data_IF_679780626957
#
_entry.id   IF_679780626957
#
_cell.length_a   1.000
_cell.length_b   1.000
_cell.length_c   1.000
_cell.angle_alpha   90.00
_cell.angle_beta   90.00
_cell.angle_gamma   90.00
#
_symmetry.space_group_name_H-M   'P 1'
#
loop_
_entity.id
_entity.type
_entity.pdbx_description
1 polymer ?
#
# COMPACT_ATOMS: atom_id res chain seq x y z
N UNK A 1 1.04 19.62 11.54
CA UNK A 1 1.63 18.42 12.30
C UNK A 1 2.92 17.73 11.73
N UNK A 2 3.71 18.16 12.38
CA UNK A 2 5.27 18.21 11.92
C UNK A 2 5.98 16.47 12.31
N UNK A 3 4.84 15.43 13.04
CA UNK A 3 5.05 13.83 13.35
C UNK A 3 4.89 12.89 11.84
N UNK A 4 4.37 13.65 10.58
CA UNK A 4 4.66 12.87 9.49
C UNK A 4 5.76 13.39 8.68
N UNK A 5 7.13 14.29 8.94
CA UNK A 5 7.87 14.42 8.29
C UNK A 5 8.56 12.84 7.95
N UNK A 6 8.40 12.50 6.60
CA UNK A 6 9.51 10.90 6.59
C UNK A 6 10.56 11.78 5.98
N UNK A 7 11.84 11.34 6.95
CA UNK A 7 13.28 11.54 6.18
C UNK A 7 12.91 10.75 5.22
N UNK A 8 14.01 11.05 4.06
CA UNK A 8 13.56 10.64 2.29
C UNK A 8 14.32 8.94 2.66
N UNK A 9 14.54 8.48 3.66
CA UNK A 9 14.76 6.98 3.44
C UNK A 9 13.80 6.19 4.14
N UNK A 10 13.38 6.84 5.00
CA UNK A 10 11.97 5.54 5.95
C UNK A 10 10.81 5.73 5.35
N UNK A 11 10.51 7.12 4.61
CA UNK A 11 9.12 6.64 3.75
C UNK A 11 9.37 6.07 2.46
N UNK A 12 10.67 6.20 2.16
CA UNK A 12 10.81 5.10 0.80
C UNK A 12 10.39 3.67 1.19
N UNK A 13 11.00 3.07 2.26
CA UNK A 13 10.83 2.45 2.81
C UNK A 13 9.66 1.72 3.55
N UNK A 14 8.87 2.61 4.29
CA UNK A 14 7.43 1.66 4.64
C UNK A 14 6.59 1.45 3.52
N UNK A 15 6.36 2.09 2.49
CA UNK A 15 5.53 1.41 1.70
C UNK A 15 6.28 0.14 1.13
N UNK A 16 7.33 -0.16 0.83
CA UNK A 16 8.48 -1.14 0.14
C UNK A 16 8.41 -2.36 1.50
N UNK A 17 8.44 -2.20 2.71
CA UNK A 17 7.94 -2.95 3.85
C UNK A 17 6.48 -3.66 3.56
N UNK A 18 5.47 -2.54 3.43
CA UNK A 18 4.07 -2.70 3.72
C UNK A 18 4.04 -3.93 2.29
N UNK A 19 4.26 -3.50 0.99
CA UNK A 19 4.54 -4.15 -0.09
C UNK A 19 4.65 -5.61 0.17
N UNK A 20 6.01 -6.07 0.90
CA UNK A 20 6.21 -7.09 1.37
C UNK A 20 5.61 -8.30 2.05
N UNK A 21 4.82 -7.45 3.26
CA UNK A 21 3.68 -8.15 3.99
C UNK A 21 2.87 -8.52 2.68
N UNK A 22 1.95 -7.43 2.32
CA UNK A 22 1.45 -7.93 1.40
C UNK A 22 1.07 -8.61 0.26
N UNK A 23 2.86 -9.23 -0.20
CA UNK A 23 3.17 -10.48 -0.64
C UNK A 23 3.15 -11.70 -0.34
N UNK A 24 3.17 -11.62 1.18
CA UNK A 24 2.43 -12.90 2.03
C UNK A 24 1.07 -12.92 1.67
N UNK A 25 0.40 -12.23 1.90
CA UNK A 25 -1.15 -12.21 1.83
C UNK A 25 -1.57 -12.77 0.65
N UNK A 26 -0.72 -12.21 -0.87
CA UNK A 26 -0.75 -13.10 -1.74
C UNK A 26 -0.52 -14.37 -2.07
N UNK A 27 0.24 -14.63 -1.46
CA UNK A 27 0.92 -16.24 -1.66
C UNK A 27 -0.05 -16.76 -0.73
N UNK A 28 -0.59 -16.62 0.32
CA UNK A 28 -1.54 -17.10 1.06
C UNK A 28 -2.85 -16.91 -0.08
N UNK A 29 -3.13 -16.07 -0.32
CA UNK A 29 -4.29 -16.59 -1.21
C UNK A 29 -4.21 -17.63 -2.48
N UNK A 30 -3.28 -17.16 -3.08
CA UNK A 30 -2.89 -18.38 -4.06
C UNK A 30 -2.73 -19.28 -3.78
N UNK A 31 -2.23 -19.75 -2.51
CA UNK A 31 -2.28 -21.01 -1.76
C UNK A 31 -3.89 -22.22 -1.57
N UNK A 32 -4.78 -20.84 -1.26
CA UNK A 32 -6.26 -21.50 -0.91
C UNK A 32 -7.03 -21.93 -2.01
N UNK A 33 -6.55 -20.88 -3.07
CA UNK A 33 -6.94 -21.17 -4.85
C UNK A 33 -6.46 -21.73 -5.60
N UNK A 34 -5.10 -22.37 -5.43
CA UNK A 34 -4.45 -22.63 -6.57
C UNK A 34 -4.80 -24.42 -6.04
N UNK A 35 -5.87 -24.73 -6.62
CA UNK A 35 -6.95 -26.10 -5.97
C UNK A 35 -7.47 -26.43 -7.39
N UNK A 36 -7.46 -27.35 -8.07
CA UNK A 36 -8.32 -27.77 -8.88
C UNK A 36 -9.78 -28.44 -8.77
N UNK A 37 -10.70 -27.09 -9.01
CA UNK A 37 -11.94 -27.76 -9.21
C UNK A 37 -12.93 -28.69 -9.99
N UNK A 38 -11.81 -28.86 -11.13
CA UNK A 38 -13.20 -29.38 -11.95
C UNK A 38 -13.44 -31.21 -12.05
N UNK A 39 -14.64 -31.38 -12.36
CA UNK A 39 -15.20 -32.84 -12.26
C UNK A 39 -15.70 -32.73 -10.90
N UNK A 40 -16.23 -31.87 -10.48
CA UNK A 40 -17.03 -31.40 -8.96
C UNK A 40 -18.48 -31.67 -9.66
N UNK A 41 -18.62 -31.48 -10.80
CA UNK A 41 -20.25 -31.81 -11.62
C UNK A 41 -20.97 -31.09 -10.74
N UNK A 42 -20.90 -29.84 -10.62
CA UNK A 42 -21.87 -28.68 -10.04
C UNK A 42 -21.65 -29.33 -8.07
N UNK A 43 -20.87 -30.27 -7.95
CA UNK A 43 -20.68 -30.42 -6.52
C UNK A 43 -21.54 -31.44 -5.84
N UNK A 44 -22.07 -31.95 -6.98
CA UNK A 44 -22.54 -33.50 -6.77
C UNK A 44 -21.64 -35.06 -7.03
N UNK A 45 -20.81 -34.54 -8.12
CA UNK A 45 -19.66 -35.40 -8.21
C UNK A 45 -20.40 -36.46 -9.59
N UNK A 46 -19.98 -37.30 -10.09
CA UNK A 46 -20.00 -38.00 -11.77
C UNK A 46 -20.29 -40.01 -11.33
N UNK A 47 -21.14 -40.51 -11.98
CA UNK A 47 -20.90 -42.07 -11.92
C UNK A 47 -19.67 -42.15 -13.29
N UNK A 48 -19.59 -40.83 -14.17
CA UNK A 48 -18.31 -41.59 -15.10
C UNK A 48 -17.30 -41.44 -14.20
N UNK A 49 -16.29 -42.46 -15.04
CA UNK A 49 -14.78 -42.41 -14.22
C UNK A 49 -13.72 -41.66 -14.58
N UNK A 50 -14.00 -40.47 -14.13
CA UNK A 50 -13.36 -39.50 -14.34
C UNK A 50 -11.99 -39.70 -13.78
N UNK A 51 -11.05 -38.61 -13.85
CA UNK A 51 -9.56 -38.65 -13.20
C UNK A 51 -9.11 -37.30 -13.09
N UNK A 52 -9.41 -37.15 -11.99
CA UNK A 52 -9.19 -35.50 -11.42
C UNK A 52 -8.02 -35.19 -11.22
N UNK A 53 -7.13 -35.72 -10.25
CA UNK A 53 -5.68 -36.52 -10.46
C UNK A 53 -5.13 -35.88 -11.38
N UNK A 54 -5.64 -36.54 -12.73
CA UNK A 54 -4.48 -36.47 -13.85
C UNK A 54 -4.87 -34.82 -14.37
N UNK A 55 -6.32 -34.55 -14.77
CA UNK A 55 -6.78 -33.24 -14.83
C UNK A 55 -5.74 -32.07 -13.69
N UNK A 56 -5.77 -32.04 -12.66
CA UNK A 56 -4.85 -31.60 -11.51
C UNK A 56 -3.38 -31.06 -11.96
N UNK A 57 -2.80 -32.15 -12.32
CA UNK A 57 -1.78 -32.56 -12.87
C UNK A 57 -1.18 -31.76 -14.23
N UNK A 58 -2.52 -31.93 -14.67
CA UNK A 58 -2.51 -31.91 -16.71
C UNK A 58 -1.95 -30.04 -16.42
N UNK A 59 -2.86 -29.38 -15.66
CA UNK A 59 -3.44 -28.00 -15.62
C UNK A 59 -2.69 -27.34 -14.36
N UNK A 60 -1.67 -28.11 -13.72
CA UNK A 60 -0.08 -27.47 -13.04
C UNK A 60 -1.00 -26.52 -11.73
N UNK A 61 -2.04 -27.35 -11.49
CA UNK A 61 -2.22 -27.31 -9.91
C UNK A 61 -1.70 -27.90 -8.87
N UNK A 62 -1.35 -27.02 -7.81
CA UNK A 62 -0.70 -27.05 -6.41
C UNK A 62 -1.64 -28.62 -5.96
N UNK A 63 -2.31 -28.73 -6.00
CA UNK A 63 -3.47 -30.17 -5.59
C UNK A 63 -4.85 -29.67 -6.27
N UNK A 64 -5.68 -30.72 -5.91
CA UNK A 64 -7.17 -31.09 -5.75
C UNK A 64 -7.93 -30.82 -5.05
N UNK A 65 -8.73 -29.74 -5.64
CA UNK A 65 -10.22 -29.68 -4.42
C UNK A 65 -11.04 -30.63 -4.35
N UNK A 66 -10.43 -31.60 -3.36
CA UNK A 66 -11.20 -33.24 -3.45
C UNK A 66 -12.11 -33.19 -3.25
N UNK A 67 -13.29 -32.34 -2.30
CA UNK A 67 -14.45 -32.59 -1.99
C UNK A 67 -15.06 -31.48 -2.98
N UNK A 68 -15.60 -32.87 -3.72
CA UNK A 68 -16.95 -32.17 -4.53
C UNK A 68 -17.98 -31.46 -4.62
N UNK A 69 -18.57 -31.52 -3.16
CA UNK A 69 -19.17 -30.10 -2.79
C UNK A 69 -18.64 -28.67 -2.40
N UNK A 70 -17.23 -29.32 -1.68
CA UNK A 70 -16.65 -27.79 -1.54
C UNK A 70 -16.35 -27.36 -2.65
N UNK A 71 -15.75 -28.18 -3.42
CA UNK A 71 -14.95 -27.45 -4.68
C UNK A 71 -16.11 -26.80 -5.17
N UNK A 72 -17.26 -26.64 -5.23
CA UNK A 72 -18.65 -26.04 -5.98
C UNK A 72 -18.86 -24.82 -4.76
N UNK A 73 -18.76 -24.89 -3.54
CA UNK A 73 -19.05 -24.22 -2.45
C UNK A 73 -18.21 -23.31 -1.94
N UNK A 74 -16.75 -23.59 -2.67
CA UNK A 74 -15.83 -22.73 -2.30
C UNK A 74 -15.85 -21.06 -3.16
N UNK A 75 -16.91 -20.98 -4.43
CA UNK A 75 -17.33 -19.96 -4.95
C UNK A 75 -17.36 -18.42 -4.04
N UNK A 76 -17.35 -17.56 -4.77
CA UNK A 76 -17.63 -16.20 -3.62
C UNK A 76 -16.42 -16.47 -2.67
N UNK A 77 -16.18 -17.56 -1.73
CA UNK A 77 -15.20 -17.56 -0.82
C UNK A 77 -13.83 -17.31 -1.43
N UNK A 78 -13.47 -18.10 -2.66
CA UNK A 78 -11.97 -18.14 -3.14
C UNK A 78 -11.71 -16.66 -3.76
N UNK A 79 -12.87 -16.07 -4.65
CA UNK A 79 -13.11 -14.63 -5.11
C UNK A 79 -12.53 -13.99 -4.04
N UNK A 80 -13.27 -13.80 -2.91
CA UNK A 80 -13.02 -12.69 -1.87
C UNK A 80 -12.06 -12.89 -1.05
N UNK A 81 -11.39 -13.97 -0.99
CA UNK A 81 -9.65 -14.61 -0.42
C UNK A 81 -9.00 -13.28 -1.68
N UNK A 82 -8.99 -13.90 -2.70
CA UNK A 82 -8.24 -12.85 -3.80
C UNK A 82 -8.65 -11.61 -3.63
N UNK A 83 -9.67 -11.07 -3.83
CA UNK A 83 -9.95 -9.80 -3.49
C UNK A 83 -9.32 -8.91 -1.94
N UNK A 84 -9.58 -9.11 -1.14
CA UNK A 84 -8.53 -9.06 -0.47
C UNK A 84 -7.47 -8.80 -0.02
N UNK A 85 -6.65 -10.16 -1.07
CA UNK A 85 -5.21 -9.76 -1.09
C UNK A 85 -5.20 -8.66 -2.07
N UNK A 86 -5.42 -8.55 -2.66
CA UNK A 86 -5.70 -7.21 -3.77
C UNK A 86 -6.01 -5.87 -3.11
N UNK A 87 -6.81 -5.66 -2.51
CA UNK A 87 -7.13 -4.86 -1.66
C UNK A 87 -6.20 -4.27 -0.54
N UNK A 88 -5.43 -5.34 -0.35
CA UNK A 88 -4.34 -4.64 0.64
C UNK A 88 -2.80 -4.19 -0.19
N UNK A 89 -2.65 -4.79 -1.16
CA UNK A 89 -1.71 -3.98 -2.06
C UNK A 89 -2.36 -2.65 -2.22
N UNK A 90 -3.55 -2.24 -2.97
CA UNK A 90 -4.30 -1.46 -3.32
C UNK A 90 -4.14 -0.18 -2.25
N UNK A 91 -4.21 -0.63 -0.94
CA UNK A 91 -4.02 0.45 0.00
C UNK A 91 -2.79 0.92 0.21
N UNK A 92 -2.01 0.19 0.70
CA UNK A 92 -0.50 0.23 0.10
C UNK A 92 -0.11 1.83 -0.74
N UNK A 93 -0.37 1.08 -2.30
CA UNK A 93 -0.26 2.23 -3.12
C UNK A 93 -1.13 3.41 -2.97
N UNK A 94 -2.41 3.42 -2.57
CA UNK A 94 -3.45 4.26 -2.71
C UNK A 94 -2.90 5.61 -1.33
N UNK A 95 -2.34 5.11 -0.11
CA UNK A 95 -1.15 5.79 0.39
C UNK A 95 -0.36 6.51 0.13
N UNK A 96 0.81 5.86 -0.54
CA UNK A 96 1.84 6.11 -1.23
C UNK A 96 1.55 7.35 -2.53
N UNK A 97 0.64 7.43 -3.09
CA UNK A 97 0.06 7.92 -4.24
C UNK A 97 -0.56 9.55 -3.42
N UNK A 98 -1.11 9.44 -1.84
CA UNK A 98 -1.68 10.32 -1.49
C UNK A 98 -0.49 11.03 -1.02
N UNK A 99 0.46 11.08 -0.32
CA UNK A 99 1.95 10.95 0.22
C UNK A 99 2.63 11.45 -1.14
N UNK A 100 2.53 10.93 -2.57
CA UNK A 100 3.13 11.68 -3.77
C UNK A 100 2.73 13.33 -3.83
N UNK A 101 1.07 13.19 -3.69
CA UNK A 101 0.32 14.01 -4.12
C UNK A 101 0.33 15.32 -3.08
N UNK A 102 0.56 15.02 -1.63
CA UNK A 102 0.57 16.25 -0.38
C UNK A 102 1.85 16.39 -1.05
N UNK A 103 2.96 16.03 -1.04
CA UNK A 103 4.45 16.40 -1.68
C UNK A 103 4.74 17.03 -2.47
N UNK A 104 4.16 16.91 -3.19
CA UNK A 104 3.76 18.00 -5.10
C UNK A 104 3.68 18.79 -4.85
N UNK A 105 2.72 19.11 -4.24
CA UNK A 105 1.59 20.29 -4.08
C UNK A 105 2.31 21.63 -3.47
N UNK A 106 2.04 22.90 -4.18
CA UNK A 106 3.13 23.94 -3.90
C UNK A 106 3.30 24.74 -2.66
N UNK A 107 2.39 23.90 -1.24
CA UNK A 107 3.18 24.34 0.14
C UNK A 107 3.63 23.42 0.40
N UNK A 108 3.98 22.57 -0.10
CA UNK A 108 5.38 21.63 0.45
C UNK A 108 6.24 21.67 -0.44
N UNK A 109 5.90 20.91 -1.64
CA UNK A 109 7.21 21.16 -3.03
C UNK A 109 8.68 20.18 -2.46
N UNK A 110 8.09 19.21 -2.32
CA UNK A 110 9.32 18.14 -1.39
C UNK A 110 10.12 17.68 -2.64
N UNK A 111 8.86 17.18 -3.36
CA UNK A 111 9.54 16.18 -4.60
C UNK A 111 8.59 17.05 -5.82
N UNK A 112 9.08 16.83 -6.80
CA UNK A 112 8.94 17.22 -8.13
C UNK A 112 9.39 16.05 -9.48
N UNK A 113 8.37 16.01 -10.18
CA UNK A 113 8.33 15.35 -11.63
C UNK A 113 9.27 15.72 -12.52
N UNK A 114 9.53 15.34 -13.60
CA UNK A 114 9.64 15.89 -15.00
C UNK A 114 7.90 16.12 -15.83
N UNK A 115 8.07 17.15 -16.56
CA UNK A 115 7.42 17.93 -16.97
C UNK A 115 6.40 16.59 -18.08
N UNK A 116 6.83 15.77 -18.61
CA UNK A 116 6.24 14.41 -19.48
C UNK A 116 5.40 13.61 -18.41
N UNK A 117 5.82 13.62 -17.04
CA UNK A 117 5.01 12.96 -16.52
C UNK A 117 4.08 13.49 -15.24
N UNK A 118 3.70 14.94 -16.18
CA UNK A 118 2.93 15.89 -15.02
C UNK A 118 2.12 16.41 -15.94
N UNK A 119 0.84 16.96 -16.10
CA UNK A 119 -0.05 17.74 -16.97
C UNK A 119 -0.27 18.78 -16.85
N UNK A 120 -0.18 19.80 -17.31
CA UNK A 120 -0.44 21.17 -17.12
C UNK A 120 -2.09 21.52 -16.90
N UNK A 121 -2.14 22.98 -16.23
CA UNK A 121 -3.57 23.32 -16.18
C UNK A 121 -4.17 24.08 -17.61
N UNK A 122 -4.91 23.74 -17.83
CA UNK A 122 -5.99 25.00 -19.06
C UNK A 122 -5.69 26.30 -18.94
N UNK A 123 -5.88 26.39 -17.01
CA UNK A 123 -5.78 28.23 -16.60
C UNK A 123 -4.70 28.77 -16.29
N UNK A 124 -4.09 28.05 -15.68
CA UNK A 124 -2.60 28.60 -15.06
C UNK A 124 -1.77 27.41 -15.64
N UNK A 125 -0.92 28.17 -16.42
CA UNK A 125 0.08 27.70 -17.22
C UNK A 125 1.49 27.57 -16.39
N UNK A 126 1.83 27.17 -15.33
CA UNK A 126 2.52 26.76 -14.18
C UNK A 126 2.13 26.16 -13.39
N UNK A 127 0.96 25.55 -13.26
CA UNK A 127 0.38 24.54 -12.61
C UNK A 127 0.64 23.14 -13.02
N UNK A 128 1.37 22.41 -12.43
CA UNK A 128 1.64 21.41 -12.45
C UNK A 128 1.20 20.09 -11.54
N UNK A 129 -0.14 18.86 -12.03
CA UNK A 129 -0.63 18.20 -11.45
C UNK A 129 -0.09 16.70 -11.16
N UNK A 130 -0.40 15.98 -9.93
CA UNK A 130 0.03 14.77 -9.94
C UNK A 130 -1.27 13.82 -10.67
N UNK A 131 -1.46 13.84 -11.83
CA UNK A 131 -2.32 13.29 -12.34
C UNK A 131 -2.47 11.91 -12.06
N UNK A 132 -1.33 11.13 -12.56
CA UNK A 132 -1.16 10.10 -12.38
C UNK A 132 -1.17 9.35 -10.76
N UNK A 133 -0.44 10.05 -9.96
CA UNK A 133 -0.68 9.54 -8.67
C UNK A 133 -2.27 9.65 -8.23
N UNK A 134 -3.19 10.88 -8.80
CA UNK A 134 -4.63 11.20 -7.95
C UNK A 134 -5.17 10.00 -8.92
N UNK A 135 -5.30 9.29 -10.22
CA UNK A 135 -5.61 8.46 -10.60
C UNK A 135 -5.29 6.86 -10.17
N UNK A 136 -3.93 6.35 -9.71
CA UNK A 136 -3.83 5.25 -9.31
C UNK A 136 -4.07 4.89 -8.11
N UNK A 137 -4.51 6.46 -6.84
CA UNK A 137 -5.34 6.51 -5.67
C UNK A 137 -6.55 6.01 -5.99
N UNK A 138 -7.71 6.44 -7.11
CA UNK A 138 -8.62 6.55 -7.00
C UNK A 138 -9.16 4.62 -7.79
N UNK A 139 -8.22 4.49 -8.33
CA UNK A 139 -8.19 2.93 -8.92
C UNK A 139 -8.32 2.23 -7.88
N UNK A 140 -6.78 2.78 -6.79
CA UNK A 140 -6.38 1.80 -5.88
C UNK A 140 -7.86 1.67 -5.07
N UNK A 141 -8.76 2.79 -4.56
CA UNK A 141 -9.96 2.87 -4.11
C UNK A 141 -11.28 2.12 -4.07
N UNK A 142 -11.43 2.04 -5.74
CA UNK A 142 -12.05 0.96 -5.98
C UNK A 142 -11.96 0.12 -5.93
N UNK A 143 -10.48 -1.12 -5.87
CA UNK A 143 -10.34 -1.81 -5.71
C UNK A 143 -10.44 -2.75 -4.39
N UNK A 144 -10.04 -1.24 -3.15
CA UNK A 144 -10.70 -1.71 -1.84
C UNK A 144 -11.94 -1.99 -1.68
N UNK A 145 -13.10 -1.55 -2.59
CA UNK A 145 -14.83 -1.93 -2.04
C UNK A 145 -14.32 -3.17 -2.49
N UNK A 146 -13.86 -3.96 -3.43
CA UNK A 146 -14.09 -5.34 -4.39
C UNK A 146 -14.46 -6.18 -3.34
N UNK A 147 -13.62 -6.41 -1.85
CA UNK A 147 -13.84 -7.94 -1.25
C UNK A 147 -15.30 -7.48 -0.41
N UNK A 148 -15.95 -6.52 -0.01
CA UNK A 148 -17.27 -6.18 0.31
C UNK A 148 -18.15 -6.32 -0.36
N UNK A 149 -17.74 -5.95 -1.57
CA UNK A 149 -18.82 -6.13 -2.94
C UNK A 149 -18.87 -7.69 -3.18
N UNK A 150 -18.53 -8.85 -3.02
CA UNK A 150 -18.21 -9.95 -3.36
C UNK A 150 -18.68 -10.62 -2.69
N UNK A 151 -18.42 -10.08 -1.09
CA UNK A 151 -19.14 -10.45 0.18
C UNK A 151 -20.82 -9.81 -0.06
N UNK A 152 -21.55 -9.05 -0.72
CA UNK A 152 -22.72 -8.85 -0.48
C UNK A 152 -23.26 -9.68 -1.71
N UNK A 153 -22.97 -9.42 -2.86
CA UNK A 153 -23.23 -10.87 -3.98
C UNK A 153 -23.50 -12.42 -3.41
N UNK A 154 -22.56 -12.41 -2.58
CA UNK A 154 -22.40 -13.70 -2.07
C UNK A 154 -23.49 -14.09 -1.00
N UNK A 155 -24.39 -12.75 -0.46
CA UNK A 155 -24.99 -13.19 0.57
C UNK A 155 -26.12 -13.81 0.13
N UNK A 156 -26.41 -14.60 1.32
CA UNK A 156 -27.92 -15.15 1.83
C UNK A 156 -28.50 -16.06 0.57
N UNK A 157 -26.94 -16.65 0.06
CA UNK A 157 -27.33 -17.73 -0.78
C UNK A 157 -27.19 -19.60 -0.10
N UNK A 158 -28.08 -20.41 -0.48
CA UNK A 158 -27.93 -21.63 0.25
C UNK A 158 -26.75 -22.29 -0.10
N UNK A 159 -26.40 -23.64 0.26
CA UNK A 159 -25.68 -24.46 -0.12
C UNK A 159 -25.56 -25.31 -1.90
N UNK A 160 -24.99 -25.12 -2.99
CA UNK A 160 -25.27 -25.78 -3.93
C UNK A 160 -24.91 -24.44 -5.10
N UNK A 161 -25.03 -24.42 -6.54
CA UNK A 161 -24.54 -23.77 -8.11
C UNK A 161 -25.83 -22.87 -7.70
N UNK A 162 -25.42 -21.42 -8.01
CA UNK A 162 -26.17 -20.72 -8.17
C UNK A 162 -25.47 -19.39 -8.95
N UNK A 163 -26.31 -18.48 -10.03
CA UNK A 163 -26.21 -18.12 -11.49
C UNK A 163 -25.35 -16.72 -10.71
N UNK A 164 -25.98 -15.92 -9.74
CA UNK A 164 -25.12 -15.06 -8.69
C UNK A 164 -23.61 -14.90 -8.84
N UNK A 165 -22.91 -16.33 -8.68
CA UNK A 165 -21.67 -16.01 -8.97
C UNK A 165 -20.86 -15.96 -10.13
N UNK A 166 -21.57 -16.13 -11.12
CA UNK A 166 -21.40 -15.69 -12.22
C UNK A 166 -20.93 -13.86 -12.85
N UNK A 167 -21.60 -13.34 -11.95
CA UNK A 167 -21.32 -12.14 -12.15
C UNK A 167 -19.81 -11.62 -11.25
N UNK A 168 -18.85 -12.36 -10.39
CA UNK A 168 -18.36 -12.07 -9.79
C UNK A 168 -17.11 -11.90 -10.71
N UNK A 169 -16.74 -12.64 -11.83
CA UNK A 169 -15.99 -12.25 -12.70
C UNK A 169 -15.85 -10.65 -13.63
N UNK A 170 -16.96 -10.14 -13.49
CA UNK A 170 -17.23 -8.78 -14.02
C UNK A 170 -16.33 -7.91 -13.21
N UNK A 171 -16.07 -7.99 -11.97
CA UNK A 171 -15.41 -7.45 -10.87
C UNK A 171 -13.86 -7.57 -10.91
N UNK A 172 -13.96 -8.79 -10.41
CA UNK A 172 -12.77 -9.53 -9.66
C UNK A 172 -11.11 -9.17 -11.59
N UNK A 173 -11.87 -9.85 -12.03
CA UNK A 173 -10.99 -9.69 -13.73
C UNK A 173 -10.56 -8.51 -13.92
N UNK A 174 -11.46 -7.79 -13.87
CA UNK A 174 -10.24 -6.21 -14.32
C UNK A 174 -9.78 -5.73 -13.30
N UNK A 175 -9.54 -6.26 -12.00
CA UNK A 175 -9.25 -5.72 -10.83
C UNK A 175 -7.69 -5.91 -10.70
N UNK A 176 -7.46 -7.29 -11.25
CA UNK A 176 -5.78 -7.84 -11.62
C UNK A 176 -5.50 -6.60 -12.20
N UNK A 177 -5.64 -6.23 -14.07
CA UNK A 177 -5.34 -5.89 -14.80
C UNK A 177 -5.01 -4.25 -13.53
N UNK A 178 -6.10 -3.53 -13.31
CA UNK A 178 -5.84 -2.31 -13.00
C UNK A 178 -5.07 -2.33 -11.66
N UNK A 179 -5.00 -3.18 -10.96
CA UNK A 179 -3.80 -3.22 -9.72
C UNK A 179 -2.53 -3.27 -10.46
N UNK A 180 -2.17 -4.39 -11.43
CA UNK A 180 -0.84 -4.34 -12.18
C UNK A 180 -0.79 -3.03 -12.84
N UNK A 181 -1.80 -2.19 -13.93
CA UNK A 181 -1.35 -1.08 -14.69
C UNK A 181 -0.52 -0.10 -13.25
N UNK A 182 -1.86 0.18 -11.93
CA UNK A 182 -1.53 0.89 -11.14
C UNK A 182 0.19 0.53 -10.39
N UNK A 183 0.34 -0.49 -10.38
CA UNK A 183 2.02 -0.73 -9.49
C UNK A 183 2.97 -0.14 -11.16
N UNK A 184 2.93 -0.81 -12.29
CA UNK A 184 3.76 -0.22 -13.38
C UNK A 184 3.84 1.16 -13.25
N UNK A 185 2.39 1.51 -13.41
CA UNK A 185 2.89 3.54 -12.72
C UNK A 185 3.31 3.81 -12.06
N UNK A 186 3.08 3.55 -10.68
CA UNK A 186 3.67 4.00 -9.80
C UNK A 186 5.47 3.42 -9.70
N UNK A 187 5.75 2.69 -10.03
CA UNK A 187 7.01 2.23 -10.42
C UNK A 187 7.76 3.30 -11.29
N UNK A 188 7.00 4.03 -12.49
CA UNK A 188 7.99 4.72 -13.23
C UNK A 188 7.88 5.72 -12.99
N UNK A 189 7.03 6.55 -11.96
CA UNK A 189 6.94 7.90 -11.17
C UNK A 189 8.25 7.85 -10.24
N UNK A 190 7.79 6.67 -9.45
CA UNK A 190 9.31 6.62 -8.40
C UNK A 190 10.45 6.44 -8.92
N UNK A 191 10.75 6.42 -10.20
CA UNK A 191 12.03 5.97 -11.03
C UNK A 191 12.38 7.73 -11.61
N UNK A 192 11.69 8.20 -11.17
CA UNK A 192 11.43 9.86 -12.08
C UNK A 192 11.40 10.48 -11.03
N UNK A 193 11.05 10.28 -9.82
CA UNK A 193 10.83 11.30 -8.56
C UNK A 193 12.57 12.11 -8.57
N UNK A 194 12.17 13.61 -8.33
CA UNK A 194 13.46 14.39 -8.01
C UNK A 194 12.89 14.89 -6.83
N UNK A 195 13.83 14.85 -5.55
CA UNK A 195 13.76 15.22 -4.20
C UNK A 195 14.15 17.25 -4.29
N UNK A 196 13.43 17.90 -3.57
CA UNK A 196 13.85 18.94 -3.09
C UNK A 196 14.68 19.00 -1.99
N UNK A 197 16.34 19.75 -2.61
CA UNK A 197 17.71 19.60 -1.59
C UNK A 197 17.16 20.43 -0.76
N UNK A 198 18.00 20.20 0.63
CA UNK A 198 18.24 21.48 1.36
C UNK A 198 16.62 22.05 1.83
N UNK A 199 15.23 21.01 2.13
CA UNK A 199 14.23 21.12 2.89
C UNK A 199 14.80 21.96 4.59
N UNK A 200 15.35 21.06 4.45
CA UNK A 200 15.56 21.21 6.12
C UNK A 200 16.15 22.64 6.60
N UNK A 201 17.27 23.02 5.64
CA UNK A 201 17.14 24.59 5.88
C UNK A 201 16.60 25.98 6.01
N UNK A 202 15.31 25.70 5.52
CA UNK A 202 14.16 26.52 5.56
C UNK A 202 13.79 26.67 6.90
N UNK A 203 13.92 27.75 7.16
CA UNK A 203 13.94 28.24 8.83
C UNK A 203 12.30 27.87 9.94
N UNK A 204 11.55 27.75 8.58
CA UNK A 204 9.95 27.48 8.85
C UNK A 204 9.91 26.00 9.88
N UNK A 205 11.12 24.97 9.24
CA UNK A 205 11.49 24.29 9.76
C UNK A 205 12.37 23.27 11.26
N UNK A 206 12.87 24.47 12.11
CA UNK A 206 14.12 24.78 12.79
C UNK A 206 13.13 24.24 13.74
N UNK A 207 11.95 23.99 13.77
CA UNK A 207 11.59 22.84 15.41
C UNK A 207 11.47 21.83 15.15
N UNK A 208 11.63 20.92 13.89
CA UNK A 208 11.70 19.56 14.14
C UNK A 208 13.28 19.08 14.68
N UNK A 209 14.03 19.91 15.11
CA UNK A 209 15.09 19.17 15.60
C UNK A 209 15.02 19.89 17.24
N UNK A 210 13.68 19.95 17.89
CA UNK A 210 13.59 20.60 19.39
C UNK A 210 13.70 19.34 19.73
N UNK A 211 13.30 17.99 19.40
CA UNK A 211 13.49 16.77 20.20
C UNK A 211 14.91 16.50 20.50
N UNK A 212 16.24 16.67 18.87
CA UNK A 212 17.19 16.19 19.42
C UNK A 212 17.90 17.10 20.51
N UNK A 213 17.72 18.69 20.49
CA UNK A 213 18.20 19.64 21.77
C UNK A 213 17.90 18.99 22.93
N UNK A 214 16.69 18.59 23.33
CA UNK A 214 15.95 18.11 24.10
C UNK A 214 16.80 16.78 24.36
N UNK A 215 17.07 15.88 23.84
CA UNK A 215 17.95 14.63 23.68
C UNK A 215 19.74 14.77 24.57
N UNK A 216 20.25 15.86 23.70
CA UNK A 216 21.40 16.19 23.75
C UNK A 216 21.44 16.68 25.86
N UNK A 217 20.39 17.46 25.91
CA UNK A 217 20.35 18.19 27.67
C UNK A 217 20.38 16.67 28.14
N UNK A 218 19.48 15.68 27.78
CA UNK A 218 19.29 14.35 28.87
C UNK A 218 20.57 13.57 28.62
N UNK A 219 21.15 13.67 27.74
CA UNK A 219 22.65 13.14 27.67
C UNK A 219 23.65 13.49 28.34
N UNK A 220 23.36 14.92 28.24
CA UNK A 220 24.25 15.56 29.54
C UNK A 220 23.48 15.77 31.05
N UNK A 221 23.43 14.88 31.30
CA UNK A 221 22.76 14.10 32.24
C UNK A 221 21.05 15.28 33.22
N UNK A 222 20.90 16.05 32.32
CA UNK A 222 19.64 17.34 33.00
C UNK A 222 18.43 15.83 32.70
N UNK A 223 17.69 15.64 33.83
CA UNK A 223 16.30 15.35 33.98
C UNK A 223 15.43 15.39 32.69
N UNK A 224 15.07 14.46 31.84
CA UNK A 224 13.75 14.86 30.94
C UNK A 224 12.85 15.63 31.11
N UNK A 225 12.01 16.21 32.14
CA UNK A 225 11.20 16.96 32.19
C UNK A 225 12.42 18.69 32.54
N UNK A 226 13.23 18.49 32.55
CA UNK A 226 13.50 20.08 33.15
C UNK A 226 14.20 20.10 31.70
N UNK A 227 15.39 19.25 30.89
CA UNK A 227 15.30 19.22 29.39
C UNK A 227 14.47 20.12 28.38
N UNK A 228 12.91 19.61 28.77
CA UNK A 228 11.71 19.63 27.48
C UNK A 228 11.47 21.41 27.93
N UNK A 229 10.85 21.48 29.60
CA UNK A 229 10.72 23.03 29.73
C UNK A 229 12.05 24.03 29.43
N UNK A 230 12.96 23.48 29.59
CA UNK A 230 14.43 24.25 29.04
C UNK A 230 13.79 24.62 27.62
N UNK A 231 13.71 23.73 26.88
CA UNK A 231 13.81 24.19 25.30
C UNK A 231 12.57 24.78 25.28
N UNK A 232 11.49 24.03 25.30
CA UNK A 232 10.10 25.04 25.39
C UNK A 232 9.97 26.95 25.56
N UNK A 233 10.69 26.91 26.64
CA UNK A 233 10.88 28.63 27.42
C UNK A 233 11.76 29.23 26.18
N UNK A 234 13.00 28.24 25.81
CA UNK A 234 13.91 28.75 24.98
C UNK A 234 12.90 29.05 23.33
N UNK A 235 12.37 28.19 23.09
CA UNK A 235 11.47 28.55 21.61
C UNK A 235 9.97 29.53 22.10
N UNK A 236 9.93 30.15 23.17
CA UNK A 236 8.91 30.95 23.86
C UNK A 236 9.82 32.01 23.45
N UNK A 237 10.76 31.88 24.32
CA UNK A 237 11.37 33.22 23.75
C UNK A 237 12.22 33.68 22.84
N UNK A 238 11.95 33.32 21.89
CA UNK A 238 12.89 33.56 20.48
C UNK A 238 14.27 33.34 20.18
N UNK A 239 14.24 32.15 22.00
CA UNK A 239 16.18 31.84 22.01
C UNK A 239 16.43 30.51 21.31
N UNK A 240 15.97 30.12 20.84
CA UNK A 240 15.83 28.57 20.59
C UNK A 240 17.15 28.27 19.29
N UNK A 241 18.15 27.42 19.60
CA UNK A 241 19.69 27.51 18.77
C UNK A 241 19.52 25.37 18.35
N UNK A 242 19.66 25.23 17.46
CA UNK A 242 19.83 23.73 17.09
C UNK A 242 20.88 23.58 16.43
N UNK A 243 21.41 22.58 16.13
CA UNK A 243 21.89 21.83 15.14
C UNK A 243 21.77 20.84 14.14
N UNK A 244 21.37 20.93 12.71
CA UNK A 244 20.30 20.74 11.90
C UNK A 244 21.15 19.35 11.65
N UNK A 245 21.39 18.46 12.34
CA UNK A 245 21.79 16.94 12.31
C UNK A 245 21.06 16.53 13.03
N UNK A 246 20.62 15.01 12.35
CA UNK A 246 19.95 13.95 12.91
C UNK A 246 20.69 12.49 13.12
N UNK A 247 21.11 12.02 14.50
CA UNK A 247 22.07 10.73 14.34
C UNK A 247 21.60 9.35 15.53
N UNK A 248 20.52 9.20 14.17
CA UNK A 248 19.88 8.00 15.06
C UNK A 248 20.85 6.56 14.24
N UNK A 249 21.03 6.29 15.63
CA UNK A 249 22.12 4.66 15.35
C UNK A 249 21.14 2.83 15.60
N UNK A 250 19.92 3.20 16.48
CA UNK A 250 19.00 2.31 17.10
C UNK A 250 18.47 1.35 15.50
N UNK A 251 18.15 0.21 15.40
CA UNK A 251 17.53 -0.52 14.07
C UNK A 251 16.79 -0.01 14.03
N UNK A 252 16.65 0.10 12.13
CA UNK A 252 15.25 0.77 11.80
C UNK A 252 15.06 2.40 11.59
N UNK A 253 15.87 2.90 11.91
CA UNK A 253 16.37 4.42 12.05
C UNK A 253 16.92 4.86 11.00
N UNK A 254 16.55 5.91 10.41
CA UNK A 254 17.26 6.71 9.36
C UNK A 254 18.52 6.54 9.09
N UNK A 255 19.25 6.41 10.74
CA UNK A 255 21.10 5.82 10.47
C UNK A 255 21.46 4.76 9.78
N UNK A 256 20.12 3.60 10.44
CA UNK A 256 20.59 2.56 10.56
C UNK A 256 19.24 1.28 9.59
N UNK A 257 19.11 2.11 8.90
CA UNK A 257 18.13 1.15 8.12
C UNK A 257 19.17 -0.67 7.12
N UNK A 258 18.41 -1.34 7.64
CA UNK A 258 18.90 -2.71 7.27
C UNK A 258 17.77 -2.94 6.04
N UNK A 259 18.42 -3.23 4.88
CA UNK A 259 17.84 -3.99 3.74
C UNK A 259 18.48 -5.37 3.55
#
# INVERSE_FOLDING_TARGET
DLHSFPTRRSSDLEPAESLADDMVTIKAAYDVVNKNPLGSAAGYGSSFPINRTMTTKLLGFADLNYNVVYAQMGRGKAERVVAQSLANVADTLSKLSMDACLYLNQNFGFVHFPAELTTGSSIMPHKKNPDVFELIRSHCNRIKALPNEITLMTTNLPSGYHRDLQLLKEHLFPAFKTLKDCIEMAGLMLSNIEIKKDILSDEKYKYLFSVEEVNKLVNAGIPFRDAYKKIGLDIEAGKFTYQASVAHTHEGSIGNLRF
#
